data_IF_622059065785
#
_entry.id   IF_622059065785
#
_cell.length_a   1.000
_cell.length_b   1.000
_cell.length_c   1.000
_cell.angle_alpha   90.00
_cell.angle_beta   90.00
_cell.angle_gamma   90.00
#
_symmetry.space_group_name_H-M   'P 1'
#
loop_
_entity.id
_entity.type
_entity.pdbx_description
1 polymer ?
#
# COMPACT_ATOMS: atom_id res chain seq x y z
N UNK A 1 8.87 -3.78 14.39
CA UNK A 1 8.37 -5.01 13.98
C UNK A 1 8.45 -4.88 12.89
N UNK A 2 8.97 -5.08 11.78
CA UNK A 2 8.16 -5.15 10.41
C UNK A 2 7.63 -6.77 10.67
N UNK A 3 6.70 -6.89 10.62
CA UNK A 3 5.65 -8.32 10.54
C UNK A 3 6.76 -8.92 8.95
N UNK A 4 7.20 -9.53 9.06
CA UNK A 4 7.05 -10.22 7.68
C UNK A 4 6.30 -11.28 7.17
N UNK A 5 5.56 -9.71 6.23
CA UNK A 5 4.65 -10.53 5.37
C UNK A 5 5.18 -11.63 4.46
N UNK A 6 5.11 -12.70 4.68
CA UNK A 6 5.44 -14.16 3.73
C UNK A 6 4.15 -13.59 3.10
N UNK A 7 4.47 -13.75 1.76
CA UNK A 7 3.88 -13.44 0.28
C UNK A 7 4.80 -14.65 -0.59
N UNK A 8 3.77 -15.18 -1.38
CA UNK A 8 4.37 -15.82 -2.64
C UNK A 8 3.87 -15.30 -4.11
N UNK A 9 5.07 -15.16 -4.75
CA UNK A 9 4.37 -15.02 -6.27
C UNK A 9 2.90 -15.77 -6.56
N UNK A 10 2.16 -15.12 -6.79
CA UNK A 10 0.62 -15.35 -8.07
C UNK A 10 0.77 -15.20 -8.89
N UNK A 11 0.60 -15.91 -10.10
CA UNK A 11 -0.13 -15.07 -11.48
C UNK A 11 -0.81 -14.38 -11.28
N UNK A 12 -0.54 -13.22 -12.41
CA UNK A 12 -1.49 -12.45 -12.44
C UNK A 12 -2.10 -11.70 -11.13
N UNK A 13 -1.29 -11.66 -10.33
CA UNK A 13 -1.78 -11.16 -8.50
C UNK A 13 0.06 -9.97 -8.13
N UNK A 14 -0.75 -9.15 -7.46
CA UNK A 14 0.92 -8.36 -6.73
C UNK A 14 0.36 -7.94 -5.52
N UNK A 15 1.51 -9.03 -4.61
CA UNK A 15 1.71 -8.72 -3.40
C UNK A 15 1.64 -6.89 -2.57
N UNK A 16 0.38 -6.54 -2.21
CA UNK A 16 0.68 -5.10 -1.70
C UNK A 16 0.87 -5.26 -0.50
N UNK A 17 1.97 -4.66 0.07
CA UNK A 17 2.64 -5.04 1.57
C UNK A 17 1.73 -3.93 2.18
N UNK A 18 1.83 -4.75 3.38
CA UNK A 18 0.95 -4.24 4.83
C UNK A 18 0.95 -2.56 4.89
N UNK A 19 0.57 -1.83 5.87
CA UNK A 19 1.39 -0.30 6.27
C UNK A 19 0.07 0.03 7.52
N UNK A 20 1.61 1.11 7.82
CA UNK A 20 0.09 1.84 8.74
C UNK A 20 -0.60 2.75 8.58
N UNK A 21 -1.85 2.65 8.92
CA UNK A 21 -2.63 3.91 8.57
C UNK A 21 -3.19 4.29 9.67
N UNK A 22 -3.75 5.63 9.57
CA UNK A 22 -4.11 6.37 10.43
C UNK A 22 -5.80 6.73 10.37
N UNK A 23 -6.82 5.50 11.11
CA UNK A 23 -7.60 5.78 11.27
C UNK A 23 -8.42 5.52 13.02
N UNK A 24 -9.64 6.66 12.81
CA UNK A 24 -9.94 6.17 13.92
C UNK A 24 -9.65 6.78 15.25
N UNK A 25 -8.29 8.20 14.78
CA UNK A 25 -7.39 8.79 16.07
C UNK A 25 -6.19 7.89 16.27
N UNK A 26 -5.96 6.66 15.68
CA UNK A 26 -5.09 5.85 15.79
C UNK A 26 -4.20 5.25 14.91
N UNK A 27 -2.96 4.83 14.81
CA UNK A 27 -2.18 4.07 13.90
C UNK A 27 -2.70 2.73 13.94
N UNK A 28 -3.45 2.51 12.80
CA UNK A 28 -3.74 0.75 12.77
C UNK A 28 -2.41 0.41 11.66
N UNK A 29 -2.22 -1.03 12.12
CA UNK A 29 -1.46 -1.82 10.97
C UNK A 29 -2.54 -2.60 9.99
N UNK A 30 -2.53 -2.51 8.52
CA UNK A 30 -2.90 -2.57 7.86
C UNK A 30 -2.51 -3.57 7.33
N UNK A 31 -2.92 -4.76 7.41
CA UNK A 31 -1.98 -6.43 6.53
C UNK A 31 -1.85 -6.52 5.07
N UNK A 32 -0.92 -6.83 4.24
CA UNK A 32 -0.77 -6.78 3.00
C UNK A 32 -2.13 -7.56 2.91
N UNK A 33 -2.06 -7.66 0.91
CA UNK A 33 -3.14 -8.72 0.82
C UNK A 33 -2.84 -8.12 -0.90
N UNK A 34 -3.31 -9.96 -1.77
CA UNK A 34 -3.08 -9.66 -2.78
C UNK A 34 -3.96 -8.86 -4.01
N UNK A 35 -3.42 -7.93 -4.55
CA UNK A 35 -4.24 -7.37 -5.89
C UNK A 35 -4.14 -7.76 -6.81
N UNK A 36 -5.07 -7.59 -8.04
CA UNK A 36 -5.25 -8.19 -9.39
C UNK A 36 -4.42 -7.45 -10.22
N UNK A 37 -3.21 -8.01 -10.94
CA UNK A 37 -2.14 -6.62 -11.90
C UNK A 37 -3.28 -6.53 -12.71
N UNK A 38 -3.39 -5.49 -13.17
CA UNK A 38 -3.60 -4.35 -14.48
C UNK A 38 -2.47 -4.48 -15.55
N UNK A 39 -2.63 -5.00 -16.65
CA UNK A 39 -1.97 -4.88 -17.81
C UNK A 39 -1.51 -3.12 -17.82
N UNK A 40 -0.63 -2.99 -18.66
CA UNK A 40 0.15 -1.35 -19.02
C UNK A 40 0.07 -0.93 -17.95
N UNK A 41 -0.11 -1.04 -16.40
CA UNK A 41 -0.29 -0.10 -15.01
C UNK A 41 0.63 -0.66 -14.05
N UNK A 42 1.36 0.18 -13.08
CA UNK A 42 2.04 -0.11 -12.26
C UNK A 42 1.27 -0.20 -10.69
N UNK A 43 1.52 -0.44 -9.70
CA UNK A 43 1.23 -0.22 -8.51
C UNK A 43 1.78 0.84 -7.85
N UNK A 44 1.21 1.63 -7.50
CA UNK A 44 2.03 2.84 -6.46
C UNK A 44 1.30 2.51 -4.87
N UNK A 45 2.31 2.53 -4.26
CA UNK A 45 2.43 2.04 -2.78
C UNK A 45 1.53 3.10 -1.81
N UNK A 46 0.66 3.32 -1.10
CA UNK A 46 -0.11 4.82 -0.33
C UNK A 46 1.63 4.77 0.54
N UNK A 47 1.74 6.04 0.77
CA UNK A 47 2.56 6.34 1.29
C UNK A 47 2.12 7.58 2.34
N UNK A 48 2.96 8.30 3.05
CA UNK A 48 2.66 9.57 4.13
C UNK A 48 3.41 10.64 3.48
N UNK A 49 2.74 11.76 3.23
CA UNK A 49 3.49 12.98 2.29
C UNK A 49 3.61 14.15 3.43
N UNK A 50 4.29 14.50 3.38
CA UNK A 50 4.57 16.17 3.93
C UNK A 50 4.15 17.01 3.07
N UNK A 51 3.02 17.71 3.74
CA UNK A 51 2.24 18.94 2.91
C UNK A 51 2.32 20.03 3.36
N UNK A 52 2.65 21.62 3.77
CA UNK A 52 2.15 22.43 4.36
C UNK A 52 2.69 22.11 5.70
N UNK A 53 3.77 21.26 6.40
CA UNK A 53 3.36 20.86 7.58
C UNK A 53 2.38 20.38 8.10
N UNK A 54 1.83 19.34 7.30
CA UNK A 54 0.49 18.06 7.44
C UNK A 54 0.98 17.09 6.95
N UNK A 55 0.93 16.23 7.64
CA UNK A 55 0.71 14.77 7.32
C UNK A 55 -0.27 14.35 6.39
N UNK A 56 0.01 14.08 5.01
CA UNK A 56 -1.36 13.67 3.87
C UNK A 56 -1.29 12.26 3.67
N UNK A 57 -1.65 11.80 3.72
CA UNK A 57 -2.19 10.09 3.14
C UNK A 57 -2.36 10.36 1.29
N UNK A 58 -1.47 9.34 1.13
CA UNK A 58 -1.81 9.19 -0.75
C UNK A 58 -2.16 8.19 -0.75
N UNK A 59 -3.28 7.89 -0.77
CA UNK A 59 -3.92 6.54 -1.28
C UNK A 59 -2.83 5.68 -2.12
N UNK A 60 -2.81 4.12 -2.60
CA UNK A 60 -2.33 3.77 -3.18
C UNK A 60 -2.97 3.71 -4.56
N UNK A 61 -2.41 3.19 -5.72
CA UNK A 61 -2.85 3.92 -6.76
C UNK A 61 -2.44 2.60 -7.95
N UNK A 62 -3.13 2.16 -8.62
CA UNK A 62 -3.03 1.73 -10.54
C UNK A 62 -2.19 3.28 -10.63
N UNK A 63 -1.25 3.21 -11.64
CA UNK A 63 -0.61 4.26 -12.33
C UNK A 63 -0.46 3.62 -13.90
N UNK A 64 -0.63 4.69 -14.79
CA UNK A 64 -0.61 3.89 -16.19
C UNK A 64 1.10 3.72 -16.44
N UNK A 65 2.08 3.12 -17.02
CA UNK A 65 3.42 2.74 -17.29
C UNK A 65 3.85 3.95 -18.21
#
# INVERSE_FOLDING_TARGET
>A
MLREERWEARPGFLWVRGHWDWRDGQWLWLPGHYERERAGHVWREPHWEQRDGVYVKVEGSWVIR
#
